data_IF_634421465761
#
_entry.id   IF_634421465761
#
_cell.length_a   1.000
_cell.length_b   1.000
_cell.length_c   1.000
_cell.angle_alpha   90.00
_cell.angle_beta   90.00
_cell.angle_gamma   90.00
#
_symmetry.space_group_name_H-M   'P 1'
#
loop_
_entity.id
_entity.type
_entity.pdbx_description
1 polymer ?
#
# COMPACT_ATOMS: atom_id res chain seq x y z
N UNK A 1 7.68 -14.32 -27.20
CA UNK A 1 7.23 -14.77 -26.54
C UNK A 1 6.15 -13.85 -25.75
N UNK A 2 5.16 -13.61 -24.78
CA UNK A 2 4.32 -12.99 -24.67
C UNK A 2 3.48 -13.13 -22.61
N UNK A 3 4.12 -14.64 -22.55
CA UNK A 3 3.84 -14.46 -21.04
C UNK A 3 5.23 -15.05 -20.32
N UNK A 4 5.01 -14.36 -19.40
CA UNK A 4 5.79 -14.47 -18.25
C UNK A 4 5.26 -14.71 -16.73
N UNK A 5 6.57 -16.13 -16.76
CA UNK A 5 5.73 -17.06 -15.75
C UNK A 5 5.96 -16.35 -14.19
N UNK A 6 5.24 -16.43 -13.00
CA UNK A 6 5.06 -16.16 -11.90
C UNK A 6 6.04 -17.21 -10.30
N UNK A 7 6.76 -17.64 -11.21
CA UNK A 7 8.04 -18.61 -10.63
C UNK A 7 9.09 -17.42 -10.12
N UNK A 8 9.36 -16.26 -10.46
CA UNK A 8 10.60 -15.60 -10.20
C UNK A 8 9.81 -15.02 -8.75
N UNK A 9 8.30 -14.88 -8.56
CA UNK A 9 8.11 -14.17 -7.35
C UNK A 9 8.44 -15.00 -6.42
N UNK A 10 8.97 -16.29 -6.29
CA UNK A 10 9.72 -17.27 -5.07
C UNK A 10 11.04 -16.81 -4.63
N UNK A 11 11.41 -16.22 -5.38
CA UNK A 11 12.54 -15.21 -5.46
C UNK A 11 13.21 -14.58 -4.19
N UNK A 12 13.96 -14.28 -3.84
CA UNK A 12 15.04 -13.11 -2.69
C UNK A 12 14.14 -11.90 -3.35
N UNK A 13 13.91 -11.17 -2.45
CA UNK A 13 13.44 -9.70 -2.99
C UNK A 13 13.62 -8.48 -2.41
N UNK A 14 14.13 -7.42 -3.04
CA UNK A 14 14.45 -6.23 -1.84
C UNK A 14 14.28 -4.87 -2.76
N UNK A 15 14.60 -3.62 -2.42
CA UNK A 15 14.53 -2.38 -2.58
C UNK A 15 15.59 -2.48 -3.63
N UNK A 16 15.02 -1.32 -4.56
CA UNK A 16 16.14 -1.63 -5.44
C UNK A 16 16.13 0.02 -5.66
N UNK A 17 15.41 0.85 -6.01
CA UNK A 17 14.81 2.65 -5.71
C UNK A 17 14.26 3.06 -5.07
N UNK A 18 14.48 4.53 -4.74
CA UNK A 18 14.11 5.31 -3.89
C UNK A 18 13.70 6.93 -3.96
N UNK A 19 12.70 7.07 -3.99
CA UNK A 19 12.68 8.64 -4.14
C UNK A 19 11.86 8.84 -2.62
N UNK A 20 12.65 10.33 -2.51
CA UNK A 20 11.92 11.16 -1.58
C UNK A 20 10.80 11.69 -1.57
N UNK A 21 9.67 11.67 -0.60
CA UNK A 21 8.21 12.52 -0.60
C UNK A 21 8.17 14.10 -0.74
N UNK A 22 6.92 14.74 -0.96
CA UNK A 22 6.98 15.79 -0.74
C UNK A 22 6.87 16.19 0.74
N UNK A 23 7.94 17.30 1.07
CA UNK A 23 8.17 18.12 2.56
C UNK A 23 6.79 18.26 3.20
N UNK A 24 5.66 18.71 2.42
CA UNK A 24 4.44 18.87 2.30
C UNK A 24 3.46 17.58 3.07
N UNK A 25 3.96 16.82 2.60
CA UNK A 25 3.15 15.52 2.33
C UNK A 25 3.52 15.09 4.25
N UNK A 26 4.64 14.92 4.55
CA UNK A 26 4.92 15.53 5.75
C UNK A 26 4.60 15.64 6.93
N UNK A 27 4.57 17.21 6.74
CA UNK A 27 4.65 17.85 8.06
C UNK A 27 3.53 18.50 7.81
N UNK A 28 2.38 18.48 7.20
CA UNK A 28 0.94 18.83 7.45
C UNK A 28 0.15 18.60 8.16
N UNK A 29 0.33 17.15 8.24
CA UNK A 29 -0.87 16.36 9.48
C UNK A 29 0.12 16.35 10.51
N UNK A 30 1.45 16.80 11.04
CA UNK A 30 1.85 17.04 12.18
C UNK A 30 1.96 17.90 13.03
N UNK A 31 1.56 19.10 12.12
CA UNK A 31 1.54 20.77 12.15
C UNK A 31 0.03 20.45 13.05
N UNK A 32 -1.21 20.04 12.33
CA UNK A 32 -2.17 19.76 12.61
C UNK A 32 -2.36 19.57 13.99
N UNK A 33 -1.47 18.15 14.21
CA UNK A 33 -1.39 17.23 15.69
C UNK A 33 -0.55 18.10 16.66
N UNK A 34 0.12 18.98 15.97
CA UNK A 34 0.93 19.94 17.10
C UNK A 34 -0.34 20.50 17.89
N UNK A 35 -1.06 21.50 17.10
CA UNK A 35 -2.21 22.38 17.21
C UNK A 35 -3.39 22.05 18.25
N UNK A 36 -3.59 20.61 17.82
CA UNK A 36 -4.32 20.14 18.67
C UNK A 36 -3.89 19.52 20.07
N UNK A 37 -2.50 19.35 20.06
CA UNK A 37 -2.06 19.48 21.65
C UNK A 37 -1.63 20.75 22.36
N UNK A 38 -1.37 21.96 21.52
CA UNK A 38 -1.49 22.93 22.24
C UNK A 38 -2.59 23.35 22.68
N UNK A 39 -3.87 23.45 22.07
CA UNK A 39 -4.99 23.82 23.03
C UNK A 39 -4.94 23.25 24.13
N UNK A 40 -5.00 22.15 24.11
CA UNK A 40 -5.16 21.39 25.90
C UNK A 40 -4.31 22.06 26.61
N UNK A 41 -2.83 22.59 26.50
CA UNK A 41 -2.09 23.42 27.23
C UNK A 41 -2.35 24.69 27.67
N UNK A 42 -3.15 25.24 26.62
CA UNK A 42 -3.76 26.85 26.91
C UNK A 42 -4.93 26.63 27.73
N UNK A 43 -5.80 25.92 27.53
CA UNK A 43 -6.61 26.05 28.40
C UNK A 43 -7.50 24.76 28.70
N UNK A 44 -7.97 24.54 29.64
CA UNK A 44 -9.18 22.83 30.02
C UNK A 44 -10.78 23.61 30.09
N UNK A 45 -10.93 23.58 28.87
CA UNK A 45 -12.43 23.87 29.11
C UNK A 45 -13.37 23.13 27.62
N UNK A 46 -14.25 22.48 27.30
CA UNK A 46 -15.35 21.91 26.57
C UNK A 46 -14.83 22.25 25.55
N UNK A 47 -14.71 23.13 25.02
CA UNK A 47 -14.75 24.14 23.53
C UNK A 47 -13.45 23.38 22.76
N UNK A 48 -12.23 24.01 24.10
CA UNK A 48 -10.55 23.55 23.45
C UNK A 48 -10.43 21.78 23.50
N UNK A 49 -11.18 20.71 23.79
CA UNK A 49 -11.47 19.97 24.04
C UNK A 49 -12.07 18.87 22.83
N UNK A 50 -13.52 19.35 22.40
CA UNK A 50 -13.94 19.66 21.18
C UNK A 50 -12.83 20.16 19.94
N UNK A 51 -12.48 21.08 20.10
CA UNK A 51 -11.33 21.37 19.09
C UNK A 51 -9.93 20.50 18.75
N UNK A 52 -9.69 20.15 19.90
CA UNK A 52 -8.47 18.88 19.78
C UNK A 52 -8.89 17.66 18.91
N UNK A 53 -10.31 17.28 19.77
CA UNK A 53 -10.72 15.80 18.64
C UNK A 53 -10.98 16.27 17.23
N UNK A 54 -11.34 17.31 16.68
CA UNK A 54 -11.66 17.93 15.40
C UNK A 54 -10.54 18.03 14.39
N UNK A 55 -9.08 18.63 15.13
CA UNK A 55 -8.03 18.67 14.84
C UNK A 55 -7.16 17.40 14.60
N UNK A 56 -7.02 16.54 15.74
CA UNK A 56 -6.77 15.37 15.34
C UNK A 56 -7.25 14.26 14.36
N UNK A 57 -8.05 14.24 14.28
CA UNK A 57 -9.27 13.45 13.21
C UNK A 57 -9.04 13.85 11.51
N UNK A 58 -8.20 15.71 11.63
CA UNK A 58 -8.11 16.28 10.22
C UNK A 58 -6.71 15.90 10.03
N UNK A 59 -5.76 15.75 11.25
CA UNK A 59 -4.63 15.24 11.40
C UNK A 59 -4.49 13.47 10.64
N UNK A 60 -5.13 12.93 10.97
CA UNK A 60 -5.85 11.81 10.45
C UNK A 60 -5.72 11.80 8.92
N UNK A 61 -6.94 12.15 8.37
CA UNK A 61 -7.58 12.46 7.26
C UNK A 61 -6.46 13.18 6.34
N UNK A 62 -5.74 14.01 6.80
CA UNK A 62 -4.59 14.80 5.90
C UNK A 62 -3.80 13.57 5.67
N UNK A 63 -3.24 12.39 6.60
CA UNK A 63 -2.44 11.42 5.95
C UNK A 63 -2.89 10.06 5.33
N UNK A 64 -3.91 9.93 5.55
CA UNK A 64 -4.61 8.73 4.58
C UNK A 64 -4.73 9.95 3.31
N UNK A 65 -5.08 10.90 3.04
CA UNK A 65 -5.16 11.69 1.58
C UNK A 65 -3.71 11.43 1.06
N UNK A 66 -2.92 11.89 1.42
CA UNK A 66 -1.32 11.96 1.35
C UNK A 66 -0.90 10.39 0.84
N UNK A 67 -1.18 9.75 1.43
CA UNK A 67 -1.41 8.08 1.35
C UNK A 67 -2.04 7.58 -0.11
N UNK A 68 -3.20 7.87 -0.32
CA UNK A 68 -4.09 7.86 -1.23
C UNK A 68 -3.37 8.46 -2.73
N UNK A 69 -3.05 9.59 -2.56
CA UNK A 69 -2.74 10.58 -3.35
C UNK A 69 -1.52 10.35 -3.97
N UNK A 70 0.16 9.25 -2.90
CA UNK A 70 0.84 8.91 -3.60
C UNK A 70 0.58 7.36 -3.99
N UNK A 71 -0.12 6.62 -3.34
CA UNK A 71 -0.31 5.14 -3.86
C UNK A 71 -1.64 4.59 -4.69
N UNK A 72 -2.39 5.81 -4.73
CA UNK A 72 -3.78 5.47 -5.62
C UNK A 72 -4.35 4.53 -4.95
N UNK A 73 -4.64 4.16 -3.49
CA UNK A 73 -4.98 2.84 -2.90
C UNK A 73 -6.35 2.13 -3.54
N UNK A 74 -7.31 3.60 -3.76
CA UNK A 74 -8.64 2.66 -4.41
C UNK A 74 -8.23 2.02 -5.70
N UNK A 75 -7.68 2.35 -6.46
CA UNK A 75 -7.19 1.25 -7.55
C UNK A 75 -6.62 0.45 -6.97
N UNK A 76 -6.10 -0.07 -6.49
CA UNK A 76 -5.61 -1.41 -5.80
C UNK A 76 -7.45 -2.40 -5.85
N UNK A 77 -7.06 -3.71 -6.38
CA UNK A 77 -8.26 -4.85 -6.31
C UNK A 77 -8.42 -5.35 -4.70
N UNK A 78 -9.64 -5.21 -4.62
CA UNK A 78 -10.16 -5.17 -3.11
C UNK A 78 -11.39 -5.74 -2.99
N UNK A 79 -11.63 -6.58 -2.15
CA UNK A 79 -13.17 -7.32 -2.01
C UNK A 79 -13.73 -6.41 -1.01
N UNK A 80 -13.57 -5.33 -0.61
CA UNK A 80 -14.01 -4.32 0.41
C UNK A 80 -14.65 -3.25 -0.58
N UNK A 81 -16.11 -3.28 -0.01
CA UNK A 81 -16.72 -1.99 -0.60
C UNK A 81 -15.61 -0.38 -0.74
N UNK A 82 -15.49 0.18 -1.81
CA UNK A 82 -15.23 1.30 -2.18
C UNK A 82 -15.76 2.69 -0.74
N UNK A 83 -16.47 2.15 -0.43
CA UNK A 83 -17.62 3.57 0.50
C UNK A 83 -16.27 3.20 1.92
N UNK A 84 -15.42 2.40 2.06
CA UNK A 84 -14.78 1.58 3.59
C UNK A 84 -13.39 2.03 3.11
N UNK A 85 -13.09 3.49 3.33
CA UNK A 85 -11.46 3.99 2.96
C UNK A 85 -10.32 3.18 4.47
N UNK A 86 -11.04 3.41 5.56
CA UNK A 86 -9.95 2.70 6.55
C UNK A 86 -10.03 1.29 6.62
N UNK A 87 -11.23 0.21 5.97
CA UNK A 87 -11.29 -0.89 5.89
C UNK A 87 -10.05 -1.24 4.78
N UNK A 88 -10.37 -0.74 3.81
CA UNK A 88 -9.37 -0.96 2.75
C UNK A 88 -7.68 -0.86 2.83
N UNK A 89 -7.43 0.50 3.76
CA UNK A 89 -6.30 0.12 4.51
C UNK A 89 -5.92 -0.89 5.44
N UNK A 90 -6.58 -1.17 6.11
CA UNK A 90 -6.85 -2.30 6.91
C UNK A 90 -6.01 -3.30 6.03
N UNK A 91 -6.74 -3.72 5.20
CA UNK A 91 -6.52 -4.74 4.40
C UNK A 91 -5.40 -4.91 3.51
N UNK A 92 -4.73 -4.07 3.48
CA UNK A 92 -3.32 -3.91 2.92
C UNK A 92 -2.11 -3.81 3.85
N UNK A 93 -2.74 -3.79 5.04
CA UNK A 93 -1.92 -3.71 6.22
C UNK A 93 -1.39 -2.37 6.66
N UNK A 94 -1.69 -1.74 6.15
CA UNK A 94 -1.31 0.04 6.51
C UNK A 94 -1.52 0.54 8.11
N UNK A 95 -3.02 0.03 8.39
CA UNK A 95 -3.49 0.61 9.00
C UNK A 95 -4.24 -0.57 10.44
N UNK A 96 -4.43 0.20 11.75
CA UNK A 96 -5.47 -0.99 12.70
C UNK A 96 -6.68 0.50 12.60
N UNK A 97 -7.28 -0.04 12.06
CA UNK A 97 -8.42 1.36 11.93
C UNK A 97 -9.40 1.46 14.04
N UNK A 98 -9.03 0.48 14.59
CA UNK A 98 -10.04 0.82 15.92
C UNK A 98 -9.89 2.34 16.48
N UNK A 99 -8.64 2.35 16.71
CA UNK A 99 -8.60 3.54 17.63
C UNK A 99 -9.18 4.88 16.07
N UNK A 100 -9.23 4.93 15.21
CA UNK A 100 -9.45 5.87 14.14
C UNK A 100 -10.61 5.56 13.91
N UNK A 101 -11.12 4.58 13.83
CA UNK A 101 -13.00 4.73 13.51
C UNK A 101 -13.48 5.84 15.25
N UNK A 102 -12.98 4.93 16.51
CA UNK A 102 -13.13 5.43 17.46
C UNK A 102 -13.24 6.97 17.91
N UNK A 103 -11.93 7.74 17.31
CA UNK A 103 -11.81 9.04 17.07
C UNK A 103 -12.96 9.69 16.06
N UNK A 104 -13.60 8.84 15.14
CA UNK A 104 -14.37 9.49 13.91
C UNK A 104 -15.59 9.58 13.97
N UNK A 105 -15.75 8.48 15.33
CA UNK A 105 -17.25 8.59 15.89
C UNK A 105 -17.81 9.63 17.04
N UNK A 106 -16.72 9.71 17.94
CA UNK A 106 -16.55 10.69 18.97
C UNK A 106 -16.67 12.08 18.34
N UNK A 107 -15.63 12.51 16.98
CA UNK A 107 -16.08 13.44 16.64
C UNK A 107 -17.11 13.46 15.73
N UNK A 108 -17.63 13.00 15.49
CA UNK A 108 -19.28 12.44 14.96
C UNK A 108 -20.21 13.23 16.10
N UNK A 109 -20.44 12.77 17.09
CA UNK A 109 -20.82 13.03 18.48
C UNK A 109 -20.73 14.23 18.51
N UNK A 110 -19.46 15.23 18.70
CA UNK A 110 -19.45 16.10 19.32
C UNK A 110 -20.05 16.97 18.29
N UNK A 111 -19.82 16.96 17.28
CA UNK A 111 -20.00 17.77 15.57
C UNK A 111 -21.60 17.87 15.50
N UNK A 112 -22.46 17.01 15.50
CA UNK A 112 -23.83 16.66 15.19
C UNK A 112 -24.81 16.55 16.23
N UNK A 113 -24.43 15.86 17.97
CA UNK A 113 -25.03 15.56 18.93
C UNK A 113 -25.28 16.32 19.88
N UNK A 114 -24.48 17.62 19.86
CA UNK A 114 -24.15 18.80 20.81
C UNK A 114 -23.75 17.53 22.06
N UNK A 115 -22.73 16.45 22.14
CA UNK A 115 -22.06 15.76 23.16
C UNK A 115 -21.18 16.71 23.95
N UNK A 116 -21.14 16.19 25.30
CA UNK A 116 -19.77 16.73 26.17
C UNK A 116 -18.06 16.44 25.31
N UNK A 117 -16.96 16.77 25.28
CA UNK A 117 -16.27 16.07 24.64
C UNK A 117 -15.45 15.26 25.65
N UNK A 118 -14.60 14.50 24.99
CA UNK A 118 -13.98 13.44 26.26
C UNK A 118 -13.33 14.53 27.13
N UNK A 119 -13.05 13.82 28.72
CA UNK A 119 -12.10 14.05 29.40
C UNK A 119 -10.58 14.54 28.83
N UNK A 120 -10.17 15.46 29.53
CA UNK A 120 -8.63 16.05 29.11
C UNK A 120 -7.60 14.95 28.92
N UNK A 121 -7.69 13.83 29.98
CA UNK A 121 -6.71 12.79 29.95
C UNK A 121 -6.90 12.40 28.69
N UNK A 122 -8.52 11.85 28.23
CA UNK A 122 -8.76 10.86 27.26
C UNK A 122 -8.43 11.84 25.73
N UNK A 123 -8.52 12.98 25.76
CA UNK A 123 -8.38 13.94 25.29
C UNK A 123 -6.41 13.25 24.52
N UNK A 124 -5.48 13.56 25.91
CA UNK A 124 -3.97 12.95 25.86
C UNK A 124 -4.16 11.92 25.17
N UNK A 125 -4.78 10.91 25.78
CA UNK A 125 -4.36 9.62 25.34
C UNK A 125 -4.65 9.06 23.75
N UNK A 126 -5.45 10.23 22.98
CA UNK A 126 -6.16 10.65 21.34
C UNK A 126 -4.76 11.06 20.82
N UNK A 127 -4.20 12.05 21.54
CA UNK A 127 -2.65 13.07 21.13
C UNK A 127 -1.68 11.96 20.75
N UNK A 128 -1.72 11.20 21.92
CA UNK A 128 -0.10 9.77 21.82
C UNK A 128 -0.69 8.79 20.62
N UNK A 129 -1.49 8.62 20.81
CA UNK A 129 -1.86 7.18 19.43
C UNK A 129 -2.08 7.92 18.10
N UNK A 130 -2.11 8.87 17.52
CA UNK A 130 -2.22 9.38 16.85
C UNK A 130 -0.76 10.06 16.01
N UNK A 131 -0.36 10.23 17.30
CA UNK A 131 1.40 10.79 17.22
C UNK A 131 1.77 9.38 16.34
N UNK A 132 1.66 8.32 17.56
CA UNK A 132 1.83 7.15 16.93
C UNK A 132 1.61 6.78 15.37
N UNK A 133 0.33 6.93 15.00
CA UNK A 133 -0.35 6.52 13.71
C UNK A 133 0.28 7.26 12.65
N UNK A 134 1.04 8.93 13.06
CA UNK A 134 1.59 9.46 11.75
C UNK A 134 3.40 8.92 12.16
N UNK A 135 3.52 8.97 13.06
CA UNK A 135 5.03 8.17 12.91
C UNK A 135 5.32 7.02 12.72
N UNK A 136 4.51 5.67 12.56
CA UNK A 136 3.90 4.31 11.44
C UNK A 136 3.84 5.10 10.39
N UNK A 137 3.66 5.91 9.91
CA UNK A 137 3.11 6.56 8.43
C UNK A 137 3.81 7.44 7.70
N UNK A 138 5.48 7.37 8.59
CA UNK A 138 6.03 8.60 7.85
C UNK A 138 6.83 8.03 6.89
N UNK A 139 6.89 6.66 6.91
CA UNK A 139 7.77 6.15 5.77
C UNK A 139 6.99 6.02 4.58
N UNK A 140 6.14 5.74 4.35
CA UNK A 140 4.68 5.94 3.47
C UNK A 140 4.66 7.26 2.60
N UNK A 141 5.01 8.58 3.23
CA UNK A 141 5.34 9.51 2.60
C UNK A 141 6.41 10.32 2.29
N UNK A 142 7.55 9.87 3.07
CA UNK A 142 9.21 10.18 3.17
C UNK A 142 9.81 9.32 1.93
N UNK A 143 9.67 7.82 2.05
CA UNK A 143 10.30 7.35 1.66
C UNK A 143 10.05 6.32 0.82
N UNK A 144 9.73 6.58 -0.32
CA UNK A 144 9.11 6.15 -1.58
C UNK A 144 9.97 5.10 -2.31
N UNK A 145 9.37 3.77 -2.02
CA UNK A 145 9.90 3.09 -3.00
C UNK A 145 9.70 3.21 -4.59
N UNK A 146 10.46 3.44 -5.86
CA UNK A 146 10.09 3.32 -6.88
C UNK A 146 10.10 2.17 -7.37
N UNK A 147 11.26 1.35 -7.45
CA UNK A 147 11.49 0.03 -7.84
C UNK A 147 11.98 -1.24 -6.58
N UNK A 148 11.81 -2.35 -7.01
CA UNK A 148 12.12 -2.88 -5.99
C UNK A 148 12.32 -4.39 -6.83
N UNK A 149 13.58 -5.18 -6.40
CA UNK A 149 14.42 -6.51 -7.38
C UNK A 149 13.94 -8.23 -6.92
N UNK A 150 14.00 -8.68 -7.57
CA UNK A 150 13.86 -10.11 -7.30
C UNK A 150 15.10 -10.56 -8.05
N UNK A 151 16.02 -11.29 -7.55
CA UNK A 151 16.84 -12.17 -7.87
C UNK A 151 16.93 -13.58 -7.33
N UNK A 152 17.53 -14.09 -8.76
CA UNK A 152 18.00 -15.50 -8.26
C UNK A 152 18.79 -16.15 -7.83
N UNK A 153 19.24 -17.27 -6.85
CA UNK A 153 20.04 -17.70 -5.88
C UNK A 153 21.33 -17.36 -6.56
N UNK A 154 21.49 -17.88 -7.92
CA UNK A 154 22.46 -18.08 -9.01
C UNK A 154 22.79 -17.00 -9.38
N UNK A 155 21.98 -15.84 -9.29
CA UNK A 155 22.67 -14.67 -10.11
C UNK A 155 22.37 -14.16 -11.20
N UNK A 156 21.80 -15.07 -12.06
CA UNK A 156 21.49 -15.37 -13.24
C UNK A 156 20.50 -14.79 -13.74
N UNK A 157 19.30 -14.74 -12.88
CA UNK A 157 18.30 -14.03 -12.91
C UNK A 157 17.72 -13.15 -12.52
N UNK A 158 17.17 -11.72 -13.33
CA UNK A 158 17.10 -10.63 -12.04
C UNK A 158 15.95 -9.56 -12.62
N UNK A 159 14.47 -9.39 -12.15
CA UNK A 159 13.66 -9.01 -12.93
C UNK A 159 13.55 -7.27 -11.93
N UNK A 160 13.61 -6.48 -12.02
CA UNK A 160 13.20 -5.16 -11.17
C UNK A 160 11.50 -4.69 -11.69
N UNK A 161 10.85 -5.34 -10.72
CA UNK A 161 9.67 -3.99 -11.03
C UNK A 161 9.47 -2.66 -10.68
N UNK A 162 9.10 -1.90 -11.37
CA UNK A 162 8.81 -0.28 -11.15
C UNK A 162 7.06 -0.18 -11.50
N UNK A 163 6.97 0.79 -10.41
CA UNK A 163 5.82 1.06 -10.21
C UNK A 163 5.23 2.44 -10.13
N UNK A 164 4.33 2.74 -11.49
CA UNK A 164 3.80 3.87 -11.54
C UNK A 164 2.84 4.26 -10.34
N UNK A 165 3.55 5.27 -9.44
CA UNK A 165 1.82 5.12 -8.25
C UNK A 165 1.21 6.28 -8.52
N UNK A 166 1.33 6.86 -9.18
CA UNK A 166 0.40 8.14 -9.04
C UNK A 166 -0.98 7.95 -10.12
N UNK A 167 -1.07 6.65 -10.66
CA UNK A 167 -1.93 6.30 -11.63
C UNK A 167 -2.54 5.25 -11.05
N UNK A 168 -3.99 4.70 -11.94
CA UNK A 168 -4.03 2.87 -11.16
C UNK A 168 -2.59 2.62 -11.61
N UNK A 169 -2.18 1.46 -10.68
CA UNK A 169 -1.10 1.14 -10.54
C UNK A 169 -0.02 0.48 -12.30
N UNK A 170 0.29 1.18 -12.83
CA UNK A 170 1.22 0.76 -14.11
C UNK A 170 2.52 0.03 -13.39
N UNK A 171 2.62 -1.52 -13.83
CA UNK A 171 3.92 -2.10 -13.37
C UNK A 171 4.63 -2.39 -14.98
N UNK A 172 5.57 -2.11 -14.52
CA UNK A 172 6.90 -2.35 -15.84
C UNK A 172 7.97 -3.47 -15.70
N UNK A 173 8.59 -4.05 -15.79
CA UNK A 173 9.86 -4.92 -15.23
C UNK A 173 11.11 -4.43 -16.30
N UNK A 174 11.94 -4.52 -15.90
CA UNK A 174 12.92 -4.61 -16.80
C UNK A 174 14.18 -5.49 -15.87
N UNK A 175 15.23 -5.81 -16.47
CA UNK A 175 16.51 -6.84 -16.02
C UNK A 175 16.56 -8.17 -16.83
N UNK A 176 17.08 -9.19 -16.37
CA UNK A 176 17.80 -9.85 -16.75
C UNK A 176 17.21 -11.49 -17.03
N UNK A 177 16.87 -12.58 -17.86
CA UNK A 177 15.88 -13.00 -17.76
C UNK A 177 16.23 -14.43 -18.57
N UNK A 178 16.32 -15.68 -18.32
CA UNK A 178 16.12 -16.83 -19.41
C UNK A 178 15.34 -17.22 -19.72
N UNK A 179 14.96 -17.73 -21.07
CA UNK A 179 13.57 -18.18 -21.86
C UNK A 179 13.00 -18.79 -21.20
N UNK A 180 13.29 -19.86 -20.36
CA UNK A 180 12.49 -20.96 -19.33
C UNK A 180 11.05 -20.41 -18.39
N UNK A 181 11.21 -18.42 -18.03
CA UNK A 181 10.37 -18.29 -17.32
C UNK A 181 9.42 -17.41 -18.63
N UNK A 182 9.62 -17.78 -19.51
CA UNK A 182 8.58 -17.46 -20.40
C UNK A 182 7.31 -18.13 -21.44
N UNK A 183 6.20 -18.02 -22.01
CA UNK A 183 5.48 -18.90 -22.40
C UNK A 183 5.05 -17.99 -23.68
N UNK A 184 4.54 -18.89 -24.48
CA UNK A 184 4.00 -17.80 -25.73
C UNK A 184 2.00 -18.30 -25.78
N UNK A 185 1.85 -19.21 -24.73
CA UNK A 185 0.02 -19.51 -24.33
C UNK A 185 0.12 -18.48 -22.87
N UNK A 186 -1.16 -18.22 -22.76
CA UNK A 186 -1.52 -17.74 -20.92
C UNK A 186 -1.56 -19.04 -20.62
N UNK A 187 -1.31 -18.87 -19.33
CA UNK A 187 -1.71 -20.02 -18.18
C UNK A 187 -2.07 -19.39 -16.97
N UNK A 188 -2.81 -19.93 -15.86
CA UNK A 188 -3.28 -19.34 -14.77
C UNK A 188 -2.18 -19.04 -13.96
N UNK A 189 -0.71 -19.31 -13.98
CA UNK A 189 0.16 -18.63 -13.17
C UNK A 189 1.43 -17.96 -14.31
N UNK A 190 0.65 -17.01 -15.21
CA UNK A 190 0.99 -16.08 -15.97
C UNK A 190 1.11 -14.89 -16.46
N UNK A 191 1.43 -13.84 -16.21
CA UNK A 191 1.51 -12.46 -16.56
C UNK A 191 1.58 -12.04 -18.28
N UNK A 192 0.99 -11.10 -18.75
CA UNK A 192 1.14 -10.94 -20.08
C UNK A 192 1.49 -9.89 -20.23
N UNK A 193 2.91 -9.79 -20.90
CA UNK A 193 3.25 -8.95 -21.43
C UNK A 193 3.06 -8.03 -22.40
N UNK A 194 2.98 -6.69 -22.25
CA UNK A 194 2.30 -5.84 -23.25
C UNK A 194 2.96 -6.21 -24.62
N UNK A 195 4.48 -6.12 -24.82
CA UNK A 195 4.75 -6.45 -25.83
C UNK A 195 5.66 -8.23 -25.90
N UNK A 196 6.25 -8.73 -27.20
CA UNK A 196 6.60 -9.81 -27.43
C UNK A 196 8.33 -9.69 -27.05
N UNK A 197 8.71 -10.54 -26.27
CA UNK A 197 10.23 -10.45 -26.29
C UNK A 197 11.15 -11.63 -27.16
N UNK A 198 11.85 -11.07 -27.43
CA UNK A 198 13.04 -12.14 -28.09
C UNK A 198 14.56 -12.06 -27.44
N UNK A 199 14.96 -13.65 -27.57
CA UNK A 199 16.61 -14.16 -26.60
C UNK A 199 17.68 -14.14 -27.84
N UNK A 200 18.98 -13.49 -26.78
CA UNK A 200 19.69 -13.99 -27.52
C UNK A 200 20.58 -15.56 -27.62
N UNK A 201 21.18 -15.69 -28.21
CA UNK A 201 21.37 -17.36 -28.37
C UNK A 201 22.08 -18.31 -27.80
N UNK A 202 21.99 -17.39 -26.36
CA UNK A 202 22.71 -18.09 -25.26
C UNK A 202 21.27 -18.07 -24.26
N UNK A 203 20.08 -17.69 -24.97
CA UNK A 203 18.58 -18.15 -24.00
C UNK A 203 17.80 -16.86 -23.55
N UNK A 204 19.08 -15.75 -23.25
CA UNK A 204 18.75 -14.94 -22.12
C UNK A 204 17.88 -13.56 -23.29
N UNK A 205 17.28 -12.56 -22.64
CA UNK A 205 16.94 -11.53 -22.60
C UNK A 205 16.97 -11.00 -22.10
N UNK A 206 17.02 -8.99 -22.60
CA UNK A 206 16.86 -7.91 -21.73
C UNK A 206 15.29 -7.46 -21.28
N UNK A 207 14.77 -7.49 -20.53
CA UNK A 207 13.67 -6.95 -20.39
C UNK A 207 13.33 -5.70 -20.30
N UNK A 208 12.76 -5.15 -20.91
CA UNK A 208 12.07 -3.61 -20.30
C UNK A 208 10.91 -3.17 -21.01
N UNK A 209 9.65 -3.90 -20.36
CA UNK A 209 8.16 -3.84 -20.81
C UNK A 209 7.15 -3.74 -19.74
N UNK A 210 6.07 -3.17 -20.11
CA UNK A 210 5.02 -3.06 -19.11
C UNK A 210 4.34 -4.72 -19.23
N UNK A 211 3.92 -4.56 -17.85
CA UNK A 211 2.90 -6.04 -17.61
C UNK A 211 1.22 -5.76 -17.54
N UNK A 212 0.43 -6.46 -18.05
CA UNK A 212 -0.77 -6.38 -17.96
C UNK A 212 -1.19 -7.53 -17.29
N UNK A 213 -1.19 -6.56 -15.65
CA UNK A 213 -2.05 -7.96 -14.64
C UNK A 213 -3.11 -8.17 -14.27
N UNK A 214 -3.41 -9.55 -13.79
CA UNK A 214 -4.97 -9.50 -13.62
C UNK A 214 -5.30 -8.99 -12.09
N UNK A 215 -6.40 -9.00 -11.43
CA UNK A 215 -6.31 -8.65 -9.48
C UNK A 215 -5.83 -9.32 -9.11
N UNK A 216 -5.27 -10.50 -9.18
CA UNK A 216 -4.71 -11.01 -8.34
C UNK A 216 -3.39 -11.03 -8.08
N UNK A 217 -2.33 -10.63 -9.60
CA UNK A 217 -1.31 -10.55 -8.99
C UNK A 217 -0.52 -9.34 -8.96
N UNK A 218 -1.71 -7.90 -9.32
CA UNK A 218 -1.43 -6.61 -9.00
C UNK A 218 -1.93 -6.38 -6.93
N UNK A 219 -2.45 -7.54 -6.48
CA UNK A 219 -3.00 -7.00 -5.04
C UNK A 219 -1.84 -7.84 -4.58
N UNK A 220 -1.00 -9.26 -4.94
CA UNK A 220 0.04 -9.46 -4.82
C UNK A 220 1.15 -8.51 -5.06
N UNK A 221 1.98 -8.21 -5.94
CA UNK A 221 2.69 -7.06 -5.64
C UNK A 221 2.55 -6.01 -4.76
N UNK A 222 1.04 -4.97 -5.00
CA UNK A 222 1.39 -4.31 -4.30
C UNK A 222 1.29 -4.48 -2.64
N UNK A 223 0.84 -6.09 -2.25
CA UNK A 223 1.45 -6.24 -1.11
C UNK A 223 2.93 -6.54 -0.34
N UNK A 224 3.47 -7.19 -1.37
CA UNK A 224 5.14 -7.21 -1.61
C UNK A 224 5.68 -5.70 -1.75
N UNK A 225 5.20 -5.23 -2.15
CA UNK A 225 5.56 -3.57 -1.71
C UNK A 225 5.45 -2.92 -0.77
N UNK A 226 4.05 -3.11 -0.12
CA UNK A 226 3.95 -2.09 1.09
C UNK A 226 4.92 -3.28 2.53
N UNK A 227 4.95 -4.55 2.08
CA UNK A 227 5.62 -5.22 3.01
C UNK A 227 7.28 -4.78 3.16
N UNK A 228 7.70 -4.41 2.04
CA UNK A 228 8.85 -3.61 1.79
C UNK A 228 9.33 -2.36 2.28
N UNK A 229 8.11 -1.61 2.39
CA UNK A 229 7.76 -0.40 3.16
C UNK A 229 7.84 -0.36 4.77
N UNK A 230 7.75 -1.54 5.05
CA UNK A 230 7.58 -2.35 6.69
C UNK A 230 5.81 -2.69 7.15
N UNK A 231 5.11 -2.37 6.42
CA UNK A 231 4.10 -3.13 6.53
C UNK A 231 3.70 -4.53 6.06
N UNK A 232 3.58 -5.09 7.14
CA UNK A 232 3.27 -6.70 7.02
C UNK A 232 1.71 -6.88 7.37
N UNK A 233 1.13 -7.60 6.69
CA UNK A 233 -0.43 -8.03 7.32
C UNK A 233 0.44 -9.29 8.08
N UNK A 234 0.26 -9.21 9.17
CA UNK A 234 0.47 -10.14 10.30
C UNK A 234 -0.39 -11.82 10.15
N UNK A 235 -1.38 -12.21 9.12
CA UNK A 235 -1.86 -13.26 8.86
C UNK A 235 -0.97 -13.95 7.76
N UNK A 236 0.12 -13.58 6.92
CA UNK A 236 1.41 -14.05 6.14
C UNK A 236 2.12 -14.76 6.52
N UNK A 237 1.94 -15.72 8.19
CA UNK A 237 2.68 -16.67 8.15
C UNK A 237 1.97 -18.09 7.36
N UNK A 238 0.40 -17.70 6.77
CA UNK A 238 0.62 -18.70 6.05
C UNK A 238 0.50 -18.47 4.39
N UNK A 239 1.28 -19.41 3.43
CA UNK A 239 1.91 -19.36 2.45
C UNK A 239 0.72 -19.06 1.36
N UNK A 240 0.71 -18.02 0.95
CA UNK A 240 -0.61 -18.21 -0.07
C UNK A 240 -1.05 -19.26 -0.50
N UNK A 241 -2.54 -19.97 -0.65
CA UNK A 241 -3.09 -21.00 -1.77
C UNK A 241 -2.64 -21.11 -2.61
N UNK A 242 -2.29 -22.60 -2.82
CA UNK A 242 -1.55 -22.79 -4.74
C UNK A 242 -3.46 -22.30 -5.33
N UNK A 243 -3.18 -21.30 -6.09
CA UNK A 243 -4.43 -21.41 -6.96
C UNK A 243 -5.05 -22.69 -8.03
N UNK A 244 -5.86 -22.94 -7.65
CA UNK A 244 -6.82 -23.86 -8.35
C UNK A 244 -7.28 -23.23 -9.12
N UNK A 245 -7.62 -23.89 -10.26
CA UNK A 245 -8.14 -23.68 -11.55
C UNK A 245 -9.56 -22.87 -11.64
N UNK A 246 -10.21 -23.41 -10.08
CA UNK A 246 -11.63 -22.42 -9.87
C UNK A 246 -11.62 -21.38 -9.79
N UNK A 247 -10.83 -20.50 -9.47
CA UNK A 247 -10.39 -19.44 -8.85
C UNK A 247 -9.95 -18.18 -10.27
N UNK A 248 -9.91 -18.96 -10.84
CA UNK A 248 -9.22 -18.20 -12.69
C UNK A 248 -10.16 -17.89 -13.03
N UNK A 249 -11.49 -18.47 -13.32
CA UNK A 249 -12.92 -17.92 -14.07
C UNK A 249 -12.54 -18.63 -15.42
N UNK A 250 -11.91 -19.45 -15.46
CA UNK A 250 -11.98 -20.38 -16.55
C UNK A 250 -12.45 -21.38 -16.60
N UNK A 251 -13.73 -21.54 -17.91
CA UNK A 251 -14.75 -22.53 -18.00
C UNK A 251 -14.02 -23.48 -19.00
N UNK A 252 -13.87 -24.60 -18.54
CA UNK A 252 -13.38 -25.72 -18.65
C UNK A 252 -13.85 -26.27 -20.03
N UNK A 253 -13.23 -26.21 -21.07
CA UNK A 253 -14.04 -26.86 -22.54
C UNK A 253 -14.34 -28.18 -22.14
N UNK A 254 -15.52 -29.02 -21.72
CA UNK A 254 -16.28 -30.50 -21.97
C UNK A 254 -15.66 -30.76 -23.71
#
# INVERSE_FOLDING_TARGET
MKFLNDTFLEWMYGIEDRSQGEVDDLYNALVIWKHAQELLRIEDSPLYRADCIINLKRAVNVRLKNIEKIYFIKGIPSDISSKKTLDKFEELGLIRPNILSELIDIRNLIEHEETEPPSKEKCFFYIDIIWYFLKTTDSLVDDIIESFVYESEDGNNRIVINIGLATPWEISVSGKMHKQYFSNSQKINTMELEKEVSFSGDGYTDLDVSLKLNEYYLKRIATEYFGLCGFWHEDRAKKPPLITAADAGVSTPY
#
